data_IF_148938954142
#
_entry.id   IF_148938954142
#
_cell.length_a   1.000
_cell.length_b   1.000
_cell.length_c   1.000
_cell.angle_alpha   90.00
_cell.angle_beta   90.00
_cell.angle_gamma   90.00
#
_symmetry.space_group_name_H-M   'P 1'
#
loop_
_entity.id
_entity.type
_entity.pdbx_description
1 polymer ?
#
# COMPACT_ATOMS: atom_id res chain seq x y z
N UNK A 1 -31.93 -18.31 24.69
CA UNK A 1 -31.74 -18.18 23.59
C UNK A 1 -31.59 -16.93 23.29
N UNK A 2 -29.90 -16.68 23.40
CA UNK A 2 -29.37 -15.25 23.29
C UNK A 2 -29.34 -15.37 21.71
N UNK A 3 -29.56 -13.92 21.09
CA UNK A 3 -29.31 -13.75 19.78
C UNK A 3 -27.66 -13.37 20.06
N UNK A 4 -26.63 -14.29 18.97
CA UNK A 4 -25.74 -13.63 18.87
C UNK A 4 -25.83 -13.01 17.44
N UNK A 5 -25.07 -11.26 17.82
CA UNK A 5 -25.57 -10.87 16.45
C UNK A 5 -24.30 -11.12 15.53
N UNK A 6 -24.83 -11.01 14.59
CA UNK A 6 -24.40 -11.51 13.52
C UNK A 6 -23.70 -9.98 12.65
N UNK A 7 -22.06 -10.05 12.98
CA UNK A 7 -21.86 -9.09 13.30
C UNK A 7 -20.27 -9.00 12.17
N UNK A 8 -20.21 -10.37 11.36
CA UNK A 8 -19.24 -11.08 10.31
C UNK A 8 -19.85 -10.07 8.65
N UNK A 9 -20.17 -8.74 9.06
CA UNK A 9 -19.84 -7.96 7.90
C UNK A 9 -18.40 -8.15 6.92
N UNK A 10 -18.26 -8.84 6.18
CA UNK A 10 -17.40 -8.76 5.12
C UNK A 10 -16.85 -7.22 4.67
N UNK A 11 -15.49 -6.99 5.98
CA UNK A 11 -14.08 -6.01 5.66
C UNK A 11 -14.23 -6.48 3.90
N UNK A 12 -14.40 -6.99 2.96
CA UNK A 12 -13.47 -7.19 1.75
C UNK A 12 -14.94 -6.95 0.98
N UNK A 13 -15.43 -5.68 0.73
CA UNK A 13 -16.38 -5.03 -0.11
C UNK A 13 -16.21 -5.10 -1.83
N UNK A 14 -16.71 -5.49 -2.69
CA UNK A 14 -16.38 -6.19 -3.58
C UNK A 14 -16.27 -4.45 -4.19
N UNK A 15 -16.83 -3.63 -4.15
CA UNK A 15 -17.02 -1.88 -4.19
C UNK A 15 -14.84 -1.86 -4.00
N UNK A 16 -14.28 -1.08 -4.96
CA UNK A 16 -13.34 -0.45 -5.25
C UNK A 16 -13.20 0.70 -4.24
N UNK A 17 -12.39 0.77 -3.32
CA UNK A 17 -11.95 1.85 -2.23
C UNK A 17 -10.34 2.61 -2.79
N UNK A 18 -10.20 3.85 -3.90
CA UNK A 18 -9.10 4.45 -3.98
C UNK A 18 -9.70 5.78 -3.96
N UNK A 19 -8.43 6.14 -2.94
CA UNK A 19 -8.41 8.01 -2.69
C UNK A 19 -8.04 8.37 -3.65
N UNK A 20 -8.61 9.78 -4.26
CA UNK A 20 -7.89 10.31 -5.67
C UNK A 20 -8.40 11.84 -5.02
N UNK A 21 -6.95 12.32 -4.94
CA UNK A 21 -7.03 13.76 -4.08
C UNK A 21 -7.86 14.96 -4.13
N UNK A 22 -9.04 14.62 -5.02
CA UNK A 22 -9.96 15.60 -5.73
C UNK A 22 -10.74 14.99 -6.85
N UNK A 23 -11.45 14.10 -6.35
CA UNK A 23 -11.61 12.75 -7.75
C UNK A 23 -12.37 13.80 -9.13
N UNK A 24 -12.72 15.35 -8.67
CA UNK A 24 -13.57 15.79 -9.78
C UNK A 24 -12.48 16.63 -10.38
N UNK A 25 -11.16 16.35 -10.40
CA UNK A 25 -9.86 17.67 -10.96
C UNK A 25 -8.97 16.38 -10.92
N UNK A 26 -8.37 15.80 -9.89
CA UNK A 26 -6.87 15.08 -10.16
C UNK A 26 -6.66 14.49 -11.43
N UNK A 27 -7.21 13.69 -11.75
CA UNK A 27 -6.98 13.25 -13.20
C UNK A 27 -6.51 13.83 -13.88
N UNK A 28 -7.73 15.11 -14.47
CA UNK A 28 -8.38 16.07 -15.26
C UNK A 28 -6.89 16.90 -15.16
N UNK A 29 -6.17 17.24 -14.17
CA UNK A 29 -5.71 18.24 -13.73
C UNK A 29 -4.04 17.31 -14.23
N UNK A 30 -3.85 16.44 -13.70
CA UNK A 30 -2.75 15.45 -14.59
C UNK A 30 -2.70 15.42 -16.17
N UNK A 31 -3.43 15.09 -16.89
CA UNK A 31 -3.47 15.27 -18.24
C UNK A 31 -3.75 16.37 -18.98
N UNK A 32 -4.01 17.31 -18.08
CA UNK A 32 -4.06 18.50 -18.81
C UNK A 32 -2.41 19.58 -18.64
N UNK A 33 -1.95 19.20 -17.41
CA UNK A 33 -0.72 19.66 -17.09
C UNK A 33 0.54 18.69 -17.81
N UNK A 34 0.45 17.55 -18.50
CA UNK A 34 1.43 17.00 -18.68
C UNK A 34 0.97 16.72 -20.42
N UNK A 35 1.55 17.17 -21.28
CA UNK A 35 1.29 16.34 -22.63
C UNK A 35 1.38 15.20 -22.86
N UNK A 36 0.44 14.13 -23.47
CA UNK A 36 0.09 12.65 -24.02
C UNK A 36 1.15 12.35 -24.15
N UNK A 37 2.34 12.67 -25.10
CA UNK A 37 3.34 12.13 -25.09
C UNK A 37 4.77 11.60 -23.84
N UNK A 38 4.33 12.59 -23.24
CA UNK A 38 5.09 12.83 -21.47
C UNK A 38 4.67 11.83 -20.80
N UNK A 39 3.22 11.74 -20.39
CA UNK A 39 2.62 10.71 -19.60
C UNK A 39 3.05 10.07 -19.45
N UNK A 40 3.49 9.32 -17.75
CA UNK A 40 3.87 8.60 -17.41
C UNK A 40 3.16 7.57 -16.14
N UNK A 41 2.59 6.78 -15.95
CA UNK A 41 1.90 5.95 -14.31
C UNK A 41 3.22 5.06 -14.21
N UNK A 42 3.28 4.74 -12.75
CA UNK A 42 4.27 3.95 -11.53
C UNK A 42 3.74 3.78 -10.44
N UNK A 43 4.03 2.82 -10.13
CA UNK A 43 3.91 2.52 -8.95
C UNK A 43 5.09 3.06 -7.32
N UNK A 44 3.87 3.44 -6.24
CA UNK A 44 5.08 3.95 -5.50
C UNK A 44 3.48 3.00 -4.30
N UNK A 45 4.68 2.69 -3.00
CA UNK A 45 3.72 1.98 -1.81
C UNK A 45 5.25 1.43 -0.95
N UNK A 46 5.17 1.22 0.25
CA UNK A 46 5.30 0.89 1.53
C UNK A 46 5.82 -0.22 1.20
N UNK A 47 6.85 -0.83 1.28
CA UNK A 47 7.71 -2.40 1.65
C UNK A 47 6.31 -2.90 1.62
N UNK A 48 6.50 -4.31 1.56
CA UNK A 48 5.28 -5.26 1.54
C UNK A 48 3.86 -4.97 1.22
N UNK A 49 3.98 -3.89 0.27
CA UNK A 49 2.04 -3.48 -0.01
C UNK A 49 1.41 -4.03 -1.29
N UNK A 50 2.67 -4.97 -1.80
CA UNK A 50 2.41 -5.56 -3.36
C UNK A 50 3.15 -4.57 -4.64
N UNK A 51 3.18 -3.83 -4.65
CA UNK A 51 3.97 -2.85 -5.28
C UNK A 51 4.38 -3.61 -6.65
N UNK A 52 4.99 -4.27 -6.48
CA UNK A 52 5.27 -5.62 -7.85
C UNK A 52 4.28 -6.61 -8.56
N UNK A 53 3.20 -6.53 -8.10
CA UNK A 53 1.95 -7.07 -8.58
C UNK A 53 1.50 -6.13 -9.17
N UNK A 54 0.68 -4.89 -8.35
CA UNK A 54 1.02 -3.67 -9.35
C UNK A 54 1.37 -3.06 -11.07
N UNK A 55 2.95 -3.07 -10.41
CA UNK A 55 3.64 -3.28 -11.34
C UNK A 55 3.31 -4.02 -13.15
N UNK A 56 3.14 -5.16 -12.33
CA UNK A 56 3.29 -6.43 -13.44
C UNK A 56 1.92 -6.10 -14.31
N UNK A 57 1.01 -5.92 -13.35
CA UNK A 57 -1.13 -5.52 -14.21
C UNK A 57 -0.69 -4.47 -14.93
N UNK A 58 0.26 -3.08 -14.66
CA UNK A 58 0.06 -1.99 -15.62
C UNK A 58 1.09 -2.49 -16.24
N UNK A 59 2.10 -2.68 -16.55
CA UNK A 59 3.08 -2.83 -17.48
C UNK A 59 2.15 -4.38 -18.63
N UNK A 60 1.48 -4.77 -18.32
CA UNK A 60 0.87 -6.12 -19.39
C UNK A 60 -0.81 -5.35 -19.88
N UNK A 61 -1.30 -4.62 -19.15
CA UNK A 61 -2.95 -3.60 -19.14
C UNK A 61 -3.25 -2.59 -19.51
N UNK A 62 -2.37 -1.69 -19.30
CA UNK A 62 -2.21 -0.09 -19.01
C UNK A 62 -1.70 0.30 -20.26
N UNK A 63 -2.02 0.85 -21.39
CA UNK A 63 -1.58 1.22 -22.85
C UNK A 63 -1.65 2.62 -22.61
N UNK A 64 -0.35 2.79 -22.45
CA UNK A 64 -0.09 4.29 -22.72
C UNK A 64 0.67 5.35 -24.38
N UNK A 65 -0.15 6.39 -24.65
CA UNK A 65 -0.25 6.21 -26.21
C UNK A 65 1.37 6.32 -26.93
N UNK A 66 2.40 6.66 -26.04
CA UNK A 66 3.73 7.03 -26.64
C UNK A 66 4.77 6.26 -26.02
N UNK A 67 4.47 5.56 -24.35
CA UNK A 67 5.43 5.16 -23.57
C UNK A 67 5.16 3.97 -23.51
N UNK A 68 6.10 3.59 -22.35
CA UNK A 68 5.82 1.84 -21.58
C UNK A 68 5.64 2.16 -20.11
N UNK A 69 5.33 1.64 -19.58
CA UNK A 69 4.89 2.06 -18.08
C UNK A 69 6.51 1.50 -17.19
N UNK A 70 7.02 2.63 -16.61
CA UNK A 70 8.02 2.05 -16.18
C UNK A 70 7.92 1.22 -14.95
N UNK A 71 9.04 1.04 -14.01
CA UNK A 71 9.23 -0.34 -13.18
C UNK A 71 8.32 1.02 -11.25
N UNK A 72 9.01 2.33 -11.74
CA UNK A 72 8.75 2.75 -10.19
C UNK A 72 8.30 4.28 -10.35
N UNK A 73 8.16 4.69 -9.50
CA UNK A 73 8.23 6.38 -9.78
C UNK A 73 9.46 6.89 -9.37
N UNK A 74 10.11 7.98 -10.06
CA UNK A 74 11.66 8.13 -10.11
C UNK A 74 12.30 8.27 -8.93
N UNK A 75 11.77 9.05 -7.58
CA UNK A 75 12.32 8.65 -6.85
C UNK A 75 12.37 7.60 -5.78
N UNK A 76 12.03 6.61 -6.22
CA UNK A 76 12.50 5.05 -5.90
C UNK A 76 10.65 4.73 -5.19
N UNK A 77 9.98 3.91 -5.54
CA UNK A 77 8.73 3.33 -4.62
C UNK A 77 9.19 3.00 -3.36
N UNK A 78 9.55 3.04 -3.01
CA UNK A 78 9.28 2.73 -1.31
C UNK A 78 9.86 3.91 -0.63
N UNK A 79 10.41 4.80 -1.19
CA UNK A 79 10.51 6.28 -0.46
C UNK A 79 9.65 6.55 -0.48
N UNK A 80 10.11 7.60 1.21
CA UNK A 80 8.80 8.70 1.29
C UNK A 80 8.04 9.76 0.10
N UNK A 81 7.26 10.33 0.09
CA UNK A 81 6.54 11.26 -0.81
C UNK A 81 7.41 12.61 -0.87
N UNK A 82 8.26 13.11 0.28
CA UNK A 82 9.36 14.49 -0.01
C UNK A 82 10.31 13.90 -0.53
N UNK A 83 10.56 12.78 -1.12
CA UNK A 83 11.59 12.51 -2.07
C UNK A 83 11.63 13.01 -3.66
N UNK A 84 10.24 13.09 -3.45
CA UNK A 84 9.65 13.51 -4.83
C UNK A 84 10.87 14.88 -5.32
N UNK A 85 11.36 15.10 -6.23
CA UNK A 85 11.91 16.19 -7.21
C UNK A 85 13.46 16.47 -6.16
N UNK A 86 13.96 15.14 -5.19
CA UNK A 86 15.02 15.75 -4.67
C UNK A 86 15.39 14.40 -4.58
N UNK A 87 15.17 13.11 -4.50
CA UNK A 87 15.72 12.01 -4.82
C UNK A 87 15.84 11.42 -6.28
N UNK A 88 16.49 10.68 -7.22
CA UNK A 88 16.58 9.73 -8.07
C UNK A 88 16.90 8.90 -7.48
N UNK A 89 15.92 7.36 -8.07
CA UNK A 89 16.08 6.10 -8.45
C UNK A 89 17.49 6.00 -9.69
N UNK A 90 18.74 5.64 -9.15
CA UNK A 90 19.68 5.10 -10.78
C UNK A 90 19.18 4.73 -11.86
N UNK A 91 18.13 4.26 -11.98
CA UNK A 91 17.17 4.12 -13.57
C UNK A 91 16.20 5.37 -13.78
N UNK A 92 16.67 6.37 -13.04
CA UNK A 92 15.57 6.81 -13.45
C UNK A 92 15.88 8.66 -13.38
N UNK A 93 17.60 8.54 -13.02
CA UNK A 93 17.78 10.09 -13.17
C UNK A 93 17.84 10.87 -14.52
N UNK A 94 17.37 12.07 -14.47
CA UNK A 94 16.82 12.80 -15.79
C UNK A 94 15.68 12.72 -16.08
N UNK A 95 14.67 12.06 -15.30
CA UNK A 95 13.51 11.49 -15.16
C UNK A 95 12.72 13.29 -14.81
N UNK A 96 11.48 13.89 -15.29
CA UNK A 96 10.91 14.49 -14.57
C UNK A 96 9.35 14.24 -13.95
N UNK A 97 9.85 14.40 -12.45
CA UNK A 97 8.40 13.83 -11.35
C UNK A 97 7.08 14.22 -11.91
N UNK A 98 6.99 15.53 -12.46
CA UNK A 98 5.43 15.70 -12.79
C UNK A 98 4.77 15.28 -13.78
N UNK A 99 6.00 14.23 -14.76
CA UNK A 99 5.12 13.70 -15.80
C UNK A 99 5.10 12.34 -15.38
N UNK A 100 4.84 12.16 -13.64
CA UNK A 100 4.77 10.92 -13.35
C UNK A 100 3.21 11.01 -12.78
N UNK A 101 1.88 9.83 -13.07
CA UNK A 101 0.96 9.74 -12.33
C UNK A 101 1.44 8.59 -11.23
N UNK A 102 1.63 8.93 -9.88
CA UNK A 102 1.86 8.04 -9.07
C UNK A 102 0.28 6.71 -8.62
N UNK A 103 0.50 5.62 -8.86
CA UNK A 103 -0.06 4.80 -8.35
C UNK A 103 0.17 3.73 -7.08
N UNK A 104 -0.48 4.83 -5.90
CA UNK A 104 0.13 4.19 -4.08
C UNK A 104 -0.50 3.31 -3.80
N UNK A 105 0.28 2.53 -3.18
CA UNK A 105 -0.74 0.85 -3.04
C UNK A 105 -0.24 0.97 -1.28
N UNK A 106 -1.67 0.90 -0.87
CA UNK A 106 -1.59 1.03 0.79
C UNK A 106 -2.44 -0.36 1.17
N UNK A 107 -2.44 -1.35 1.91
CA UNK A 107 -2.17 -2.22 2.72
C UNK A 107 -3.06 -2.34 3.98
N UNK A 108 -3.79 -3.08 4.34
CA UNK A 108 -4.72 -3.19 5.53
C UNK A 108 -3.34 -3.29 6.78
N UNK A 109 -3.21 -2.71 7.73
CA UNK A 109 -2.08 -2.57 8.61
C UNK A 109 -1.72 -3.69 9.02
N UNK A 110 -2.93 -4.35 9.73
CA UNK A 110 -2.74 -5.83 10.31
C UNK A 110 -1.89 -6.89 9.38
N UNK A 111 -2.36 -7.23 8.09
CA UNK A 111 -1.82 -8.08 7.40
C UNK A 111 -0.65 -7.19 6.73
N UNK A 112 -0.29 -6.17 6.71
CA UNK A 112 0.96 -5.22 6.22
C UNK A 112 2.33 -5.75 7.65
N UNK A 113 1.73 -5.31 8.80
CA UNK A 113 2.54 -5.46 9.64
C UNK A 113 3.13 -7.58 9.98
N UNK A 114 1.78 -8.10 9.77
CA UNK A 114 2.40 -9.78 9.67
C UNK A 114 3.27 -9.87 7.76
N UNK A 115 3.40 -9.50 7.18
CA UNK A 115 4.09 -8.92 6.11
C UNK A 115 5.82 -8.37 6.59
N UNK A 116 5.58 -7.23 6.97
CA UNK A 116 6.90 -7.11 7.66
C UNK A 116 7.53 -8.19 8.74
N UNK A 117 6.90 -8.66 9.41
CA UNK A 117 7.54 -10.22 10.20
C UNK A 117 8.28 -11.22 9.49
N UNK A 118 7.54 -11.25 8.09
CA UNK A 118 8.30 -12.26 7.17
C UNK A 118 9.07 -11.82 6.49
N UNK A 119 8.98 -10.74 6.03
CA UNK A 119 10.18 -10.24 5.08
C UNK A 119 10.52 -8.88 5.62
N UNK A 120 11.37 -8.33 6.34
CA UNK A 120 11.37 -7.23 7.20
C UNK A 120 12.39 -5.78 6.13
N UNK A 121 12.96 -6.39 5.09
CA UNK A 121 13.65 -5.77 4.17
C UNK A 121 14.55 -5.11 4.78
N UNK A 122 14.51 -3.48 4.58
CA UNK A 122 15.61 -2.53 5.46
C UNK A 122 15.17 -1.93 6.90
N UNK A 123 14.19 -2.69 7.03
CA UNK A 123 13.57 -2.20 8.65
C UNK A 123 14.13 -2.83 10.02
N UNK A 124 14.54 -2.62 10.81
CA UNK A 124 15.09 -3.31 11.70
C UNK A 124 14.31 -2.93 13.09
N UNK A 125 14.21 -4.04 13.95
CA UNK A 125 13.47 -3.93 15.23
C UNK A 125 13.87 -4.78 16.50
N UNK A 126 13.92 -4.54 17.54
CA UNK A 126 14.28 -5.55 18.30
C UNK A 126 13.68 -7.20 18.72
N UNK A 127 12.51 -7.44 18.20
CA UNK A 127 12.17 -8.45 18.44
C UNK A 127 11.44 -9.20 16.36
N UNK A 128 12.59 -9.40 16.19
CA UNK A 128 11.63 -9.98 14.76
C UNK A 128 11.32 -11.39 14.95
N UNK A 129 11.93 -12.08 15.96
CA UNK A 129 11.42 -13.45 16.09
C UNK A 129 10.02 -13.50 17.27
N UNK A 130 9.64 -12.59 17.60
CA UNK A 130 8.23 -12.35 18.01
C UNK A 130 7.27 -11.54 17.43
N UNK A 131 7.00 -11.78 16.40
CA UNK A 131 6.39 -10.84 15.32
C UNK A 131 5.19 -10.39 15.33
N UNK A 132 3.92 -10.19 15.68
CA UNK A 132 4.02 -8.76 15.72
C UNK A 132 4.65 -8.28 16.77
N UNK A 133 4.15 -8.84 17.87
CA UNK A 133 4.87 -7.87 19.17
C UNK A 133 4.72 -6.57 19.44
N UNK A 134 4.06 -5.59 19.17
CA UNK A 134 4.09 -4.41 19.23
C UNK A 134 4.10 -3.17 19.98
N UNK A 135 4.07 -4.23 21.17
CA UNK A 135 4.66 -3.29 22.56
C UNK A 135 4.99 -4.62 23.59
N UNK A 136 6.27 -4.22 24.16
CA UNK A 136 6.63 -5.35 25.23
C UNK A 136 5.64 -5.62 26.18
N UNK A 137 6.30 -6.08 27.07
CA UNK A 137 5.78 -6.79 28.33
C UNK A 137 5.21 -6.05 29.47
N UNK A 138 5.85 -4.39 29.35
CA UNK A 138 5.62 -3.58 29.98
C UNK A 138 4.10 -2.71 29.17
N UNK A 139 4.42 -2.99 28.61
CA UNK A 139 3.49 -2.62 27.45
C UNK A 139 4.24 -1.41 26.62
N UNK A 140 5.41 -0.86 27.10
CA UNK A 140 5.89 0.48 26.19
C UNK A 140 6.35 -0.23 24.13
N UNK A 141 6.01 0.70 23.18
CA UNK A 141 6.35 0.35 22.10
C UNK A 141 7.44 -0.26 21.78
N UNK A 142 7.45 -1.33 20.33
CA UNK A 142 8.53 -1.92 20.11
C UNK A 142 9.22 -1.02 18.76
N UNK A 143 10.26 0.40 19.15
CA UNK A 143 10.58 1.31 17.57
C UNK A 143 11.18 0.24 16.45
N UNK A 144 10.87 1.05 15.80
CA UNK A 144 11.37 0.37 14.44
C UNK A 144 12.00 1.34 14.08
N UNK A 145 13.51 1.29 12.80
CA UNK A 145 14.19 2.02 12.07
C UNK A 145 14.04 0.89 10.93
N UNK A 146 13.50 2.37 10.04
CA UNK A 146 13.85 1.76 8.57
C UNK A 146 14.83 2.27 7.70
N UNK A 147 15.39 2.11 6.78
CA UNK A 147 16.44 2.59 6.36
C UNK A 147 16.28 3.14 4.30
N UNK A 148 15.45 4.01 3.96
CA UNK A 148 15.07 4.06 3.04
C UNK A 148 16.53 4.65 2.26
N UNK A 149 16.27 4.91 0.56
CA UNK A 149 17.50 4.47 -0.19
C UNK A 149 18.63 6.04 0.27
N UNK A 150 19.99 5.50 -0.35
CA UNK A 150 21.10 5.32 0.00
C UNK A 150 21.63 6.57 0.14
N UNK A 151 21.13 7.84 0.00
CA UNK A 151 21.15 9.46 1.03
C UNK A 151 21.54 9.59 2.23
N UNK A 152 22.15 10.58 2.83
CA UNK A 152 22.50 10.65 4.50
C UNK A 152 21.41 11.10 5.05
N UNK A 153 20.27 10.83 4.76
CA UNK A 153 19.00 11.53 4.93
C UNK A 153 18.16 10.04 5.22
N UNK A 154 18.14 8.91 4.90
CA UNK A 154 17.01 7.92 4.53
C UNK A 154 16.68 7.02 5.70
N UNK A 155 17.17 7.83 6.99
CA UNK A 155 16.92 6.75 8.39
C UNK A 155 15.70 7.38 8.68
N UNK A 156 14.83 6.89 8.70
CA UNK A 156 13.28 7.33 9.71
C UNK A 156 13.18 6.30 11.40
N UNK A 157 13.14 7.09 12.32
CA UNK A 157 12.78 6.21 13.33
C UNK A 157 11.47 6.51 13.62
N UNK A 158 11.07 5.27 14.20
CA UNK A 158 9.17 5.34 14.26
C UNK A 158 9.04 4.95 15.98
N UNK A 159 9.13 5.69 16.62
CA UNK A 159 8.74 5.19 18.32
C UNK A 159 7.96 4.69 18.95
N UNK A 160 6.87 4.90 17.97
CA UNK A 160 5.73 3.49 17.83
C UNK A 160 5.47 2.43 16.89
N UNK A 161 7.22 2.07 16.72
CA UNK A 161 7.08 0.87 15.61
C UNK A 161 6.74 0.74 14.10
N UNK A 162 5.94 -0.14 13.85
CA UNK A 162 5.64 -1.01 12.59
C UNK A 162 4.23 0.55 12.42
N UNK A 163 3.33 0.16 13.50
CA UNK A 163 2.22 1.06 12.97
C UNK A 163 2.77 2.74 12.51
N UNK A 164 3.32 3.29 13.43
CA UNK A 164 3.59 4.99 13.09
C UNK A 164 4.22 5.21 12.02
N UNK A 165 5.21 3.76 11.17
CA UNK A 165 5.73 3.93 9.88
C UNK A 165 4.91 3.85 8.70
N UNK A 166 3.93 2.85 9.20
CA UNK A 166 2.56 2.44 8.19
C UNK A 166 1.81 3.74 8.25
N UNK A 167 1.37 4.64 9.41
CA UNK A 167 0.37 5.60 9.49
C UNK A 167 0.89 6.85 8.97
N UNK A 168 2.16 7.49 9.02
CA UNK A 168 3.55 8.10 8.92
C UNK A 168 3.76 8.01 7.07
N UNK A 169 4.17 7.43 6.65
CA UNK A 169 4.04 6.70 5.22
C UNK A 169 2.83 7.34 4.33
N UNK A 170 1.50 6.44 4.72
CA UNK A 170 0.51 6.60 4.25
C UNK A 170 0.02 7.84 4.04
N UNK A 171 -0.01 8.76 5.34
CA UNK A 171 -0.78 9.63 5.59
C UNK A 171 0.04 10.98 4.85
N UNK A 172 1.44 11.02 4.80
CA UNK A 172 2.30 11.84 3.94
C UNK A 172 1.61 11.32 2.35
N UNK A 173 1.32 10.84 1.66
CA UNK A 173 0.96 10.35 0.64
C UNK A 173 -0.26 11.25 0.39
N UNK A 174 -1.27 10.49 1.58
CA UNK A 174 -2.49 10.91 1.44
C UNK A 174 -2.78 12.31 1.74
N UNK A 175 -1.79 13.40 2.03
CA UNK A 175 -1.67 15.39 1.70
C UNK A 175 -1.05 15.35 0.87
N UNK A 176 -0.60 14.77 0.36
CA UNK A 176 0.44 15.24 -1.16
C UNK A 176 -0.22 16.67 -2.01
N UNK A 177 -0.08 17.24 -2.42
CA UNK A 177 -0.32 17.88 -3.47
C UNK A 177 -0.09 18.16 -4.42
N UNK A 178 -0.13 16.96 -4.75
CA UNK A 178 0.17 16.87 -6.48
C UNK A 178 -0.73 15.56 -6.97
N UNK A 179 -1.05 15.60 -8.47
CA UNK A 179 -1.65 14.30 -8.68
C UNK A 179 -1.36 13.22 -8.61
N UNK A 180 -2.10 11.88 -7.47
CA UNK A 180 -1.78 10.46 -7.65
C UNK A 180 -3.33 9.61 -7.46
N UNK A 181 -2.95 8.51 -7.63
CA UNK A 181 -4.00 7.14 -7.51
C UNK A 181 -3.55 6.68 -6.13
N UNK A 182 -4.42 6.82 -5.00
CA UNK A 182 -4.11 5.96 -4.12
C UNK A 182 -4.74 4.47 -3.80
N UNK A 183 -4.62 3.54 -3.80
CA UNK A 183 -5.57 2.15 -3.69
C UNK A 183 -4.86 1.00 -3.17
N UNK A 184 -5.96 0.55 -2.79
CA UNK A 184 -5.79 -0.62 -1.92
C UNK A 184 -5.31 -2.07 -2.63
N UNK A 185 -4.24 -2.65 -1.73
CA UNK A 185 -3.90 -4.02 -2.06
C UNK A 185 -4.92 -5.28 -2.42
N UNK A 186 -5.87 -5.14 -1.54
CA UNK A 186 -7.31 -5.85 -1.34
C UNK A 186 -7.82 -5.53 -2.40
N UNK A 187 -8.34 -4.60 -3.52
CA UNK A 187 -8.74 -4.27 -4.48
C UNK A 187 -7.57 -4.67 -5.68
N UNK A 188 -6.38 -4.51 -5.70
CA UNK A 188 -5.71 -5.13 -6.80
C UNK A 188 -5.81 -6.75 -6.56
N UNK A 189 -6.19 -7.41 -5.59
CA UNK A 189 -6.32 -8.83 -5.58
C UNK A 189 -8.03 -9.14 -6.05
N UNK A 190 -8.59 -8.76 -5.50
CA UNK A 190 -10.01 -8.80 -5.87
C UNK A 190 -10.88 -8.21 -7.68
N UNK A 191 -10.07 -6.95 -7.46
CA UNK A 191 -10.89 -6.19 -8.57
C UNK A 191 -9.41 -5.85 -9.66
N UNK A 192 -8.80 -6.85 -10.06
CA UNK A 192 -7.60 -6.32 -10.89
C UNK A 192 -7.77 -5.42 -12.00
N UNK A 193 -8.66 -5.69 -12.64
CA UNK A 193 -9.08 -4.98 -14.26
C UNK A 193 -9.32 -4.00 -13.90
N UNK A 194 -10.81 -3.98 -12.78
CA UNK A 194 -11.48 -2.49 -12.48
C UNK A 194 -9.88 -1.34 -12.21
N UNK A 195 -9.30 -2.00 -11.26
CA UNK A 195 -8.34 -0.77 -9.89
C UNK A 195 -7.20 -0.44 -11.29
N UNK A 196 -7.49 -1.30 -12.36
CA UNK A 196 -5.91 -0.86 -13.54
C UNK A 196 -6.61 -0.18 -14.55
N UNK A 197 -7.89 -0.28 -14.46
CA UNK A 197 -8.48 0.70 -15.49
C UNK A 197 -8.81 2.09 -14.94
N UNK A 198 -8.97 1.77 -14.06
CA UNK A 198 -9.31 3.53 -12.73
C UNK A 198 -7.77 4.33 -12.67
N UNK A 199 -6.46 3.15 -12.74
CA UNK A 199 -5.49 4.03 -12.51
C UNK A 199 -5.19 4.75 -13.85
N UNK A 200 -5.03 3.66 -14.80
CA UNK A 200 -4.54 3.90 -16.37
C UNK A 200 -5.43 4.93 -17.02
N UNK A 201 -6.41 5.06 -16.80
CA UNK A 201 -7.30 6.04 -17.54
C UNK A 201 -7.30 7.44 -16.71
N UNK A 202 -6.70 7.51 -15.99
CA UNK A 202 -6.82 8.60 -15.05
C UNK A 202 -5.13 9.36 -15.49
N UNK A 203 -4.34 8.26 -15.61
CA UNK A 203 -3.01 8.39 -16.22
C UNK A 203 -3.51 8.88 -17.67
N UNK A 204 -4.26 9.06 -18.39
CA UNK A 204 -4.75 9.34 -19.87
C UNK A 204 -4.12 8.22 -20.37
N UNK A 205 -3.79 7.02 -20.27
CA UNK A 205 -4.23 5.69 -21.05
C UNK A 205 -5.50 4.90 -21.48
N UNK A 206 -5.18 3.82 -21.54
CA UNK A 206 -6.66 2.93 -21.73
C UNK A 206 -5.98 1.28 -21.27
N UNK A 207 -7.09 0.67 -21.34
CA UNK A 207 -6.70 -0.45 -20.89
C UNK A 207 -6.68 -1.08 -21.76
N UNK A 208 -5.95 -2.39 -22.10
CA UNK A 208 -5.47 -3.09 -23.01
C UNK A 208 -6.99 -3.91 -23.49
N UNK A 209 -6.96 -4.38 -25.10
CA UNK A 209 -8.43 -5.32 -25.32
C UNK A 209 -8.83 -6.60 -24.52
N UNK A 210 -7.91 -7.01 -24.06
CA UNK A 210 -7.85 -8.34 -23.44
C UNK A 210 -6.53 -8.33 -21.95
N UNK A 211 -7.27 -8.45 -20.94
CA UNK A 211 -7.03 -8.01 -19.83
C UNK A 211 -6.38 -9.58 -19.28
N UNK A 212 -5.08 -9.31 -19.22
CA UNK A 212 -4.04 -10.31 -18.58
C UNK A 212 -4.04 -10.32 -17.34
N UNK A 213 -4.88 -11.37 -16.65
CA UNK A 213 -4.58 -11.16 -14.77
C UNK A 213 -3.64 -12.14 -14.31
N UNK A 214 -2.75 -11.54 -13.11
CA UNK A 214 -1.52 -12.19 -12.67
C UNK A 214 -2.14 -13.06 -11.50
N UNK A 215 -2.17 -14.12 -12.16
CA UNK A 215 -2.44 -15.37 -11.16
C UNK A 215 -1.16 -16.36 -10.31
N UNK A 216 -0.11 -15.94 -11.14
CA UNK A 216 1.73 -16.42 -10.54
C UNK A 216 1.93 -15.56 -9.15
N UNK A 217 3.01 -15.76 -8.59
CA UNK A 217 3.36 -15.10 -7.50
C UNK A 217 4.43 -13.72 -8.10
N UNK A 218 3.66 -13.08 -8.26
CA UNK A 218 4.44 -11.83 -8.21
C UNK A 218 5.97 -11.39 -8.08
N UNK A 219 6.76 -12.37 -6.87
CA UNK A 219 7.84 -12.21 -6.72
C UNK A 219 8.67 -13.43 -7.30
N UNK A 220 9.42 -13.27 -7.84
CA UNK A 220 10.34 -14.70 -8.18
C UNK A 220 11.12 -15.85 -7.55
N UNK A 221 11.06 -15.43 -6.19
CA UNK A 221 12.07 -15.90 -5.46
C UNK A 221 11.40 -16.33 -3.73
N UNK A 222 10.08 -16.50 -3.82
CA UNK A 222 9.01 -16.92 -2.69
C UNK A 222 7.70 -17.03 -3.14
N UNK A 223 7.37 -18.61 -2.54
CA UNK A 223 5.99 -19.28 -1.99
C UNK A 223 5.68 -19.81 -3.25
N UNK A 224 5.25 -21.02 -2.80
CA UNK A 224 4.14 -21.60 -4.26
C UNK A 224 2.97 -21.51 -3.89
N UNK A 225 2.64 -20.00 -3.03
CA UNK A 225 1.08 -19.40 -3.21
C UNK A 225 0.42 -18.85 -4.16
N UNK A 226 -0.19 -19.48 -5.36
CA UNK A 226 -1.09 -18.64 -6.49
C UNK A 226 -1.74 -17.55 -5.91
N UNK A 227 -2.38 -16.68 -6.89
CA UNK A 227 -3.51 -16.10 -6.39
C UNK A 227 -4.21 -16.40 -5.49
N UNK A 228 -4.90 -17.72 -5.55
CA UNK A 228 -5.85 -18.36 -5.02
C UNK A 228 -5.79 -18.81 -3.41
N UNK A 229 -4.53 -18.62 -3.26
CA UNK A 229 -3.99 -18.99 -1.91
C UNK A 229 -3.90 -17.59 -1.08
N UNK A 230 -3.95 -16.77 -1.60
CA UNK A 230 -3.41 -15.50 -1.39
C UNK A 230 -5.57 -15.01 -0.94
N UNK A 231 -5.69 -15.35 -2.35
CA UNK A 231 -7.48 -14.98 -2.00
C UNK A 231 -8.38 -15.25 -0.85
N UNK A 232 -7.99 -16.30 -0.41
CA UNK A 232 -7.91 -17.68 0.41
C UNK A 232 -7.60 -16.75 2.26
N UNK A 233 -6.83 -16.46 1.62
CA UNK A 233 -5.80 -15.97 3.33
C UNK A 233 -6.21 -14.18 3.37
N UNK A 234 -6.27 -13.61 2.41
CA UNK A 234 -7.43 -12.64 2.97
C UNK A 234 -8.89 -12.30 2.98
N UNK A 235 -9.21 -13.11 2.41
CA UNK A 235 -10.89 -13.92 2.18
C UNK A 235 -11.40 -13.87 3.11
N UNK A 236 -10.34 -14.43 4.23
CA UNK A 236 -10.76 -15.29 5.88
C UNK A 236 -10.43 -14.00 6.76
N UNK A 237 -11.76 -13.26 7.66
CA UNK A 237 -11.89 -12.19 8.58
C UNK A 237 -10.82 -12.86 9.90
N UNK A 238 -11.25 -14.13 10.30
CA UNK A 238 -10.66 -15.39 10.94
C UNK A 238 -9.77 -15.07 11.43
N UNK A 239 -8.81 -15.76 9.97
CA UNK A 239 -7.71 -15.32 10.13
C UNK A 239 -6.71 -14.17 9.84
N UNK A 240 -7.54 -12.85 9.84
CA UNK A 240 -6.76 -11.55 9.43
C UNK A 240 -6.09 -11.64 11.14
N UNK A 241 -6.49 -11.44 12.39
CA UNK A 241 -5.61 -11.49 13.51
C UNK A 241 -5.19 -12.54 13.93
N UNK A 242 -5.05 -13.67 13.22
CA UNK A 242 -4.09 -14.49 14.21
C UNK A 242 -2.79 -14.48 14.30
N UNK A 243 -2.45 -14.51 15.28
CA UNK A 243 -1.44 -14.49 15.98
C UNK A 243 -0.78 -12.91 16.89
N UNK A 244 -2.09 -12.29 16.94
CA UNK A 244 -1.88 -10.99 17.77
C UNK A 244 -2.35 -11.39 18.92
N UNK A 245 -1.64 -10.50 20.08
CA UNK A 245 -1.87 -10.41 21.31
C UNK A 245 -3.09 -9.66 21.42
N UNK A 246 -3.43 -9.53 22.23
CA UNK A 246 -4.84 -8.19 22.97
C UNK A 246 -4.30 -7.24 23.04
N UNK A 247 -3.24 -7.28 24.37
CA UNK A 247 -2.00 -5.76 23.99
C UNK A 247 -1.85 -5.34 22.65
N UNK A 248 -1.90 -6.23 21.74
CA UNK A 248 -1.60 -5.41 20.51
C UNK A 248 -2.08 -4.77 19.54
N UNK A 249 -3.07 -5.70 19.96
CA UNK A 249 -4.86 -5.12 19.04
C UNK A 249 -5.16 -3.73 19.50
N UNK A 250 -5.25 -3.63 21.19
CA UNK A 250 -5.27 -2.53 21.77
C UNK A 250 -4.58 -1.08 21.56
N UNK A 251 -3.06 -1.45 21.69
CA UNK A 251 -2.37 -0.89 21.01
C UNK A 251 -2.18 -0.27 19.63
N UNK A 252 -2.60 -0.85 18.63
CA UNK A 252 -3.15 -0.92 17.13
C UNK A 252 -4.19 0.29 17.39
N UNK A 253 -5.00 0.08 18.09
CA UNK A 253 -6.49 0.90 18.11
C UNK A 253 -6.04 2.15 18.40
N UNK A 254 -5.50 2.11 19.17
CA UNK A 254 -4.90 3.47 19.77
C UNK A 254 -3.97 4.56 19.23
N UNK A 255 -2.91 3.72 18.32
CA UNK A 255 -2.03 4.44 17.40
C UNK A 255 -1.65 4.46 16.16
N UNK A 256 -2.68 3.76 15.21
CA UNK A 256 -2.71 3.91 13.83
C UNK A 256 -3.94 5.00 13.32
N UNK A 257 -3.65 5.71 12.41
CA UNK A 257 -4.32 7.00 11.95
C UNK A 257 -5.71 6.76 11.68
N UNK A 258 -6.44 6.64 12.03
CA UNK A 258 -8.07 6.17 11.96
C UNK A 258 -8.39 7.47 11.12
N UNK A 259 -7.89 8.29 10.41
CA UNK A 259 -8.30 8.75 9.28
C UNK A 259 -8.21 7.93 8.14
N UNK A 260 -6.68 7.38 7.79
CA UNK A 260 -6.66 6.29 6.56
C UNK A 260 -7.33 5.11 6.91
N UNK A 261 -7.75 4.25 8.20
CA UNK A 261 -8.44 3.42 9.08
C UNK A 261 -10.10 3.98 7.76
N UNK A 262 -10.66 5.18 8.06
CA UNK A 262 -12.02 5.51 7.56
C UNK A 262 -11.67 5.80 6.37
N UNK A 263 -10.68 6.13 5.40
CA UNK A 263 -10.46 6.47 3.78
C UNK A 263 -10.81 5.38 3.29
N UNK A 264 -9.95 4.36 3.86
CA UNK A 264 -10.01 2.71 3.25
C UNK A 264 -10.78 1.90 3.68
N UNK A 265 -11.82 1.91 4.15
CA UNK A 265 -12.57 1.17 4.75
C UNK A 265 -12.06 -0.18 5.93
N UNK A 266 -10.62 -0.03 6.30
CA UNK A 266 -10.26 -0.70 7.04
C UNK A 266 -10.64 -0.91 8.67
N UNK A 267 -11.10 -2.13 9.53
CA UNK A 267 -11.91 -2.36 10.14
C UNK A 267 -11.34 -2.79 11.21
N UNK A 268 -10.56 -2.56 12.74
CA UNK A 268 -9.88 -3.27 13.94
C UNK A 268 -11.25 -3.76 14.49
N UNK A 269 -11.08 -5.09 15.22
CA UNK A 269 -11.65 -5.47 15.80
C UNK A 269 -12.37 -4.60 17.47
N UNK A 270 -13.79 -5.31 17.55
CA UNK A 270 -13.97 -3.73 18.89
C UNK A 270 -13.02 -4.02 20.12
N UNK A 271 -12.89 -2.84 20.49
CA UNK A 271 -11.58 -3.08 22.15
C UNK A 271 -12.81 -3.14 22.89
N UNK A 272 -12.15 -4.49 23.50
CA UNK A 272 -13.14 -4.51 24.44
C UNK A 272 -12.27 -4.35 25.86
N UNK A 273 -13.13 -2.92 26.29
CA UNK A 273 -13.05 -2.22 27.50
C UNK A 273 -13.47 -2.77 28.70
N UNK A 274 -12.69 -4.20 29.09
CA UNK A 274 -12.90 -4.02 30.38
C UNK A 274 -12.08 -2.66 30.91
N UNK A 275 -13.31 -2.52 31.99
CA UNK A 275 -13.12 -1.50 32.80
C UNK A 275 -12.59 -1.85 34.22
#
# INVERSE_FOLDING_TARGET
MTDVPDHAASVLSPKIVAHIPNPASTCSDFQSSVPAENRLIAVAGLFNTGTNLMMKLLNHNCVMPKRKTPFQVPWGKHNPVDFRGVHFAKSSKGQIPEHFLPVVIIKDVVTWVNSMCKNPYVAHWQHKYKCPQLVKEDLSPVEVEIKFQEDKWGHRNYENGLVEAWSTWNSDWARASFPYVMVRFEDILYNQEQTVKLACECAGGHLAEVFEYQDDPAKGHGGKEGAMDVLKKYGDETKRFQGWREADLDFLSRVVDQDLMNMFEYRLPPVIENR
#
